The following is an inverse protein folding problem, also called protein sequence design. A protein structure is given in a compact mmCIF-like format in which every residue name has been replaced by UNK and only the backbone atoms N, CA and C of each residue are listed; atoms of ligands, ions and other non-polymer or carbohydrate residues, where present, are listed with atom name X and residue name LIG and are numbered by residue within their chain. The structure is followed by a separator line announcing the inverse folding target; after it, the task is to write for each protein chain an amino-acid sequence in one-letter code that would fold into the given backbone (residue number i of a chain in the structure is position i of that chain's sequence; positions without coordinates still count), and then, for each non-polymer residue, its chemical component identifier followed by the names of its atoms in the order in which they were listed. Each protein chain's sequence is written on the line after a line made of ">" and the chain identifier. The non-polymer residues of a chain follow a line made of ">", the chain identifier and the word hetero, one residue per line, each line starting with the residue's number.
data_IF_438644134018
#
_entry.id   IF_438644134018
#
_cell.length_a   1.000
_cell.length_b   1.000
_cell.length_c   1.000
_cell.angle_alpha   90.00
_cell.angle_beta   90.00
_cell.angle_gamma   90.00
#
_symmetry.space_group_name_H-M   'P 1'
#
loop_
_entity.id
_entity.type
_entity.pdbx_description
1 polymer ?
#
# COMPACT_ATOMS: atom_id res chain seq x y z
N UNK A 1 -16.84 -10.99 -3.79
CA UNK A 1 -15.99 -10.75 -2.88
C UNK A 1 -14.82 -10.29 -3.58
N UNK A 2 -14.94 -8.72 -2.35
CA UNK A 2 -14.81 -7.84 -2.17
C UNK A 2 -13.23 -7.19 -2.14
N UNK A 3 -12.68 -6.55 -3.38
CA UNK A 3 -11.30 -6.00 -3.10
C UNK A 3 -11.29 -4.90 -2.68
N UNK A 4 -10.62 -4.96 -1.22
CA UNK A 4 -11.17 -4.19 -0.46
C UNK A 4 -9.72 -3.63 0.76
N UNK A 5 -9.69 -2.09 0.93
CA UNK A 5 -9.33 -1.13 2.02
C UNK A 5 -9.97 -1.64 3.33
N UNK A 6 -8.55 -2.64 4.09
CA UNK A 6 -8.62 -2.45 6.06
C UNK A 6 -8.15 -1.91 6.35
N UNK A 7 -8.67 -0.82 7.33
CA UNK A 7 -7.88 -0.39 8.74
C UNK A 7 -7.84 -1.01 9.98
N UNK A 8 -6.96 -1.45 10.22
CA UNK A 8 -7.23 -2.12 11.94
C UNK A 8 -6.23 -1.13 12.43
N UNK A 9 -6.53 -0.94 13.71
CA UNK A 9 -6.22 0.19 14.91
C UNK A 9 -5.14 1.36 13.98
N UNK A 10 -5.89 2.05 12.70
CA UNK A 10 -4.72 3.17 12.49
C UNK A 10 -4.14 2.75 11.09
N UNK A 11 -3.71 1.18 10.98
CA UNK A 11 -3.07 0.53 9.94
C UNK A 11 -3.74 0.10 8.65
N UNK A 12 -3.29 0.24 7.62
CA UNK A 12 -4.20 0.37 6.54
C UNK A 12 -3.98 -1.06 5.53
N UNK A 13 -4.68 -2.07 5.21
CA UNK A 13 -4.72 -3.49 4.74
C UNK A 13 -5.06 -3.48 3.12
N UNK A 14 -4.68 -4.01 2.07
CA UNK A 14 -5.43 -4.16 1.00
C UNK A 14 -5.69 -5.70 1.19
N UNK A 15 -6.73 -6.05 0.49
CA UNK A 15 -7.67 -7.36 0.96
C UNK A 15 -8.26 -7.77 -0.81
N UNK A 16 -7.32 -9.21 -1.41
CA UNK A 16 -7.43 -9.39 -2.41
C UNK A 16 -8.85 -10.06 -2.31
N UNK A 17 -9.52 -10.35 -3.64
CA UNK A 17 -11.00 -11.28 -3.61
C UNK A 17 -11.56 -12.30 -2.85
N UNK A 18 -10.20 -12.73 -2.50
CA UNK A 18 -9.92 -14.56 -1.72
C UNK A 18 -10.20 -13.88 -0.19
N UNK A 19 -10.09 -12.65 0.31
CA UNK A 19 -10.00 -11.83 1.45
C UNK A 19 -7.95 -11.92 2.16
N UNK A 20 -7.54 -12.55 1.04
CA UNK A 20 -5.96 -12.52 1.73
C UNK A 20 -5.41 -11.18 1.22
N UNK A 21 -4.55 -10.95 2.45
CA UNK A 21 -3.82 -9.87 2.72
C UNK A 21 -3.12 -9.51 1.16
N UNK A 22 -2.99 -8.28 0.01
CA UNK A 22 -1.88 -8.34 -0.85
C UNK A 22 -0.62 -7.61 -0.22
N UNK A 23 0.84 -8.20 -0.53
CA UNK A 23 1.61 -7.15 -0.37
C UNK A 23 2.06 -6.76 -1.62
N UNK A 24 3.08 -5.97 -1.44
CA UNK A 24 3.81 -4.86 -2.51
C UNK A 24 3.03 -3.87 -3.08
N UNK A 25 3.63 -3.75 -4.44
CA UNK A 25 3.05 -2.72 -5.57
C UNK A 25 1.29 -2.89 -6.12
N UNK A 26 0.67 -1.85 -5.63
CA UNK A 26 -0.60 -1.46 -5.90
C UNK A 26 -1.17 -0.66 -6.89
N UNK A 27 -1.92 -0.56 -7.44
CA UNK A 27 -2.62 0.67 -8.66
C UNK A 27 -3.84 0.48 -8.68
N UNK A 28 -4.18 2.04 -7.95
CA UNK A 28 -5.82 1.76 -7.99
C UNK A 28 -6.22 3.54 -8.51
N UNK A 29 -6.96 3.79 -9.29
CA UNK A 29 -7.31 4.65 -10.39
C UNK A 29 -5.85 5.40 -10.59
N UNK A 30 -5.09 4.84 -11.24
CA UNK A 30 -3.86 5.53 -11.58
C UNK A 30 -2.68 6.21 -10.46
N UNK A 31 -3.37 5.65 -9.00
CA UNK A 31 -2.63 6.01 -8.09
C UNK A 31 -1.52 4.62 -7.51
N UNK A 32 -0.75 4.83 -7.05
CA UNK A 32 0.76 3.81 -6.51
C UNK A 32 0.13 3.75 -5.02
N UNK A 33 0.33 2.78 -4.77
CA UNK A 33 0.68 2.42 -3.00
C UNK A 33 1.12 0.63 -3.15
N UNK A 34 1.94 1.00 -1.75
CA UNK A 34 2.97 -0.11 -1.39
C UNK A 34 2.12 -0.56 -0.19
N UNK A 35 1.86 -1.89 -0.03
CA UNK A 35 1.89 -2.69 1.30
C UNK A 35 3.22 -3.55 1.12
N UNK A 36 3.94 -3.25 2.61
CA UNK A 36 4.87 -3.75 2.97
C UNK A 36 5.25 -5.54 3.27
N UNK A 37 5.84 -6.19 3.51
CA UNK A 37 6.09 -7.66 3.98
C UNK A 37 4.70 -8.47 4.76
N UNK A 38 4.66 -7.15 6.19
CA UNK A 38 3.65 -7.56 6.65
C UNK A 38 2.28 -7.23 6.43
N UNK A 39 1.82 -6.73 5.12
CA UNK A 39 0.73 -5.96 4.85
C UNK A 39 0.49 -4.82 5.10
N UNK A 40 1.28 -4.32 5.51
CA UNK A 40 1.04 -2.88 6.32
C UNK A 40 0.90 -1.91 5.07
N UNK A 41 0.08 -1.06 5.01
CA UNK A 41 0.57 -0.08 3.65
C UNK A 41 1.39 1.33 4.34
N UNK A 42 2.45 1.60 3.36
CA UNK A 42 3.82 2.47 3.62
C UNK A 42 2.39 3.77 3.70
N UNK A 43 2.70 4.65 4.25
CA UNK A 43 2.32 5.35 4.40
C UNK A 43 3.18 7.19 5.92
N UNK A 44 3.19 7.99 4.99
CA UNK A 44 3.69 9.14 6.12
C UNK A 44 5.24 8.70 5.84
N UNK A 45 5.60 7.87 4.94
CA UNK A 45 7.34 7.39 4.97
C UNK A 45 7.97 7.12 3.56
N UNK A 46 9.21 7.07 3.25
CA UNK A 46 9.69 6.95 2.31
C UNK A 46 10.66 5.71 2.49
N UNK A 47 10.11 4.83 1.35
CA UNK A 47 10.85 3.88 0.94
C UNK A 47 12.04 2.97 0.06
N UNK A 48 12.88 2.44 -0.09
CA UNK A 48 13.71 2.51 -0.75
C UNK A 48 13.64 0.77 -1.23
N UNK A 49 12.80 0.22 -2.50
CA UNK A 49 12.36 -0.62 -3.12
C UNK A 49 13.33 -0.58 -4.33
N UNK A 50 14.06 -1.82 -4.95
CA UNK A 50 14.67 -2.41 -5.95
C UNK A 50 15.72 -1.05 -6.05
N UNK A 51 16.43 -0.56 -4.93
CA UNK A 51 17.48 0.82 -5.19
C UNK A 51 16.76 2.16 -5.45
N UNK A 52 15.41 2.24 -5.84
CA UNK A 52 14.86 3.43 -5.83
C UNK A 52 13.90 3.99 -4.79
N UNK A 53 14.10 4.91 -4.44
CA UNK A 53 13.63 5.64 -3.04
C UNK A 53 11.96 6.15 -3.54
N UNK A 54 10.86 5.87 -2.82
CA UNK A 54 9.77 6.39 -2.97
C UNK A 54 8.94 6.89 -1.71
N UNK A 55 8.13 7.67 -1.90
CA UNK A 55 7.76 8.36 -0.89
C UNK A 55 6.39 8.36 -1.09
N UNK A 56 5.59 8.76 0.13
CA UNK A 56 4.10 8.06 0.65
C UNK A 56 3.47 8.86 1.08
N UNK A 57 2.31 9.72 0.97
CA UNK A 57 1.92 10.75 1.81
C UNK A 57 1.09 10.08 2.97
N UNK A 58 0.96 10.81 3.84
CA UNK A 58 0.04 10.43 4.68
C UNK A 58 -1.33 9.73 4.32
N UNK A 59 -2.06 9.37 3.53
CA UNK A 59 -3.05 8.78 2.96
C UNK A 59 -1.91 7.56 1.74
N UNK A 60 -1.04 7.22 1.88
CA UNK A 60 -0.14 6.18 1.49
C UNK A 60 -0.08 6.19 -0.21
N UNK A 61 -0.03 7.69 -0.59
CA UNK A 61 -0.14 7.58 -2.13
C UNK A 61 0.97 7.92 -2.51
N UNK A 62 1.51 7.10 -3.06
CA UNK A 62 2.73 7.29 -3.52
C UNK A 62 3.11 8.52 -4.69
N UNK A 63 4.00 9.77 -4.25
CA UNK A 63 4.14 11.21 -4.96
C UNK A 63 5.26 11.06 -5.77
N UNK A 64 5.77 9.99 -6.15
CA UNK A 64 6.79 9.74 -7.05
C UNK A 64 6.92 8.35 -7.42
N UNK A 65 6.21 7.93 -8.30
CA UNK A 65 6.32 6.60 -9.22
C UNK A 65 7.27 6.23 -9.81
#
# INVERSE_FOLDING_TARGET
>A
MQTEWLNLNGTWYYLNSSGAMHVGWIQLNGIWYYLKSNGAMACNESLTISGKKYHFNASGKCTNP
#
